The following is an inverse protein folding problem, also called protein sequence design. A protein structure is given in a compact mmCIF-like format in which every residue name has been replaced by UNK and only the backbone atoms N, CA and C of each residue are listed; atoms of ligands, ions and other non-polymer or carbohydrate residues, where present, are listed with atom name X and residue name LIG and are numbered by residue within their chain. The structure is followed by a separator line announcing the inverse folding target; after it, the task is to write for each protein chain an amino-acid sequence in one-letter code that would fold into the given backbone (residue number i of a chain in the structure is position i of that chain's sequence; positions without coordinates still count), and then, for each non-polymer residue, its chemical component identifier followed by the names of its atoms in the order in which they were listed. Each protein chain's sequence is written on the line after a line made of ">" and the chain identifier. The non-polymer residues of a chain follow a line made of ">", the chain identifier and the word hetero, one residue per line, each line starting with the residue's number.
data_IF_125082773790
#
_entry.id   IF_125082773790
#
_cell.length_a   1.000
_cell.length_b   1.000
_cell.length_c   1.000
_cell.angle_alpha   90.00
_cell.angle_beta   90.00
_cell.angle_gamma   90.00
#
_symmetry.space_group_name_H-M   'P 1'
#
loop_
_entity.id
_entity.type
_entity.pdbx_description
1 polymer ?
#
# COMPACT_ATOMS: atom_id res chain seq x y z
N UNK A 1 -5.52 0.26 6.03
CA UNK A 1 -4.32 0.67 5.38
C UNK A 1 -3.33 1.36 6.31
N UNK A 2 -3.65 2.67 6.80
CA UNK A 2 -2.89 3.83 7.59
C UNK A 2 -2.22 3.06 8.49
N UNK A 3 -3.53 2.60 9.68
CA UNK A 3 -2.81 2.00 11.27
C UNK A 3 -2.00 0.67 10.97
N UNK A 4 -2.20 -0.53 9.65
CA UNK A 4 -1.35 -1.51 9.15
C UNK A 4 0.20 -0.77 8.59
N UNK A 5 -0.52 -0.22 8.23
CA UNK A 5 1.63 0.50 7.05
C UNK A 5 2.30 1.19 8.23
N UNK A 6 1.63 2.37 9.39
CA UNK A 6 2.25 2.52 10.39
C UNK A 6 2.68 1.28 11.24
N UNK A 7 2.04 0.02 11.74
CA UNK A 7 2.75 -0.82 12.68
C UNK A 7 3.81 -1.87 11.36
N UNK A 8 3.61 -1.93 10.41
CA UNK A 8 4.37 -2.60 9.29
C UNK A 8 6.29 -1.87 9.58
N UNK A 9 5.71 -0.44 9.49
CA UNK A 9 7.34 0.06 9.23
C UNK A 9 7.76 0.64 10.38
N UNK A 10 7.05 0.87 12.22
CA UNK A 10 7.45 0.56 13.37
C UNK A 10 7.50 -0.98 13.77
N UNK A 11 7.54 -2.06 12.92
CA UNK A 11 7.96 -3.56 13.07
C UNK A 11 9.16 -3.61 12.39
N UNK A 12 9.38 -3.03 11.22
CA UNK A 12 10.82 -3.30 10.40
C UNK A 12 11.95 -2.09 10.68
N UNK A 13 11.53 -1.25 11.18
CA UNK A 13 12.36 -0.30 11.97
C UNK A 13 13.18 -0.78 13.02
N UNK A 14 13.59 -2.15 13.62
CA UNK A 14 14.78 -2.62 14.21
C UNK A 14 15.82 -3.09 13.29
N UNK A 15 14.79 -4.06 12.46
CA UNK A 15 15.17 -5.00 11.65
C UNK A 15 16.26 -4.42 10.38
N UNK A 16 16.04 -2.72 10.04
CA UNK A 16 16.92 -2.08 9.09
C UNK A 16 17.97 -1.53 10.02
N UNK A 17 17.64 -1.00 11.70
CA UNK A 17 18.62 -0.17 12.38
C UNK A 17 19.93 -0.95 12.95
N UNK A 18 19.82 -2.06 13.19
CA UNK A 18 20.66 -3.41 13.75
C UNK A 18 21.38 -3.89 12.89
N UNK A 19 22.36 -3.42 12.30
CA UNK A 19 23.41 -4.49 10.63
C UNK A 19 23.84 -5.67 11.59
N UNK A 20 23.75 -7.16 11.46
CA UNK A 20 24.61 -7.94 11.14
C UNK A 20 25.58 -7.94 10.27
N UNK A 21 26.75 -8.86 10.54
CA UNK A 21 27.60 -9.23 9.31
C UNK A 21 27.38 -9.64 7.87
N UNK A 22 27.41 -9.31 6.67
CA UNK A 22 26.79 -9.51 5.38
C UNK A 22 25.31 -8.45 5.15
N UNK A 23 24.68 -7.34 5.64
CA UNK A 23 23.59 -6.76 5.25
C UNK A 23 24.22 -5.66 3.83
N UNK A 24 24.85 -5.62 3.14
CA UNK A 24 24.77 -4.85 2.27
C UNK A 24 23.84 -5.15 1.35
N UNK A 25 23.14 -6.56 1.34
CA UNK A 25 22.34 -7.12 -0.23
C UNK A 25 21.05 -7.02 0.69
N UNK A 26 20.84 -7.14 2.10
CA UNK A 26 19.87 -6.77 3.09
C UNK A 26 19.00 -5.15 3.38
N UNK A 27 20.35 -4.57 2.93
CA UNK A 27 20.19 -2.96 3.27
C UNK A 27 19.26 -2.34 2.02
N UNK A 28 20.17 -2.77 0.85
CA UNK A 28 19.70 -2.92 -0.44
C UNK A 28 18.17 -3.38 -0.57
N UNK A 29 17.50 -4.20 -0.52
CA UNK A 29 16.58 -5.05 0.06
C UNK A 29 14.99 -4.46 1.02
N UNK A 30 15.57 -3.96 1.95
CA UNK A 30 14.90 -3.31 2.75
C UNK A 30 14.03 -2.51 2.73
N UNK A 31 15.24 -1.03 2.13
CA UNK A 31 15.05 0.20 1.34
C UNK A 31 13.67 -0.07 0.13
N UNK A 32 14.42 -0.88 -0.32
CA UNK A 32 13.27 -1.04 -1.73
C UNK A 32 11.88 -1.53 -1.06
N UNK A 33 11.84 -2.62 -0.34
CA UNK A 33 10.45 -2.99 -0.14
C UNK A 33 9.77 -1.83 0.65
N UNK A 34 10.33 -1.23 1.50
CA UNK A 34 9.73 -0.03 2.32
C UNK A 34 9.32 1.15 1.64
N UNK A 35 9.73 1.24 0.57
CA UNK A 35 9.38 2.55 -0.43
C UNK A 35 8.10 1.47 -1.02
N UNK A 36 8.38 0.65 -1.71
CA UNK A 36 6.91 -0.11 -2.31
C UNK A 36 5.81 -0.33 -1.53
N UNK A 37 6.02 -0.88 0.09
CA UNK A 37 5.14 -0.83 0.65
C UNK A 37 4.17 0.65 0.61
N UNK A 38 4.97 1.69 0.97
CA UNK A 38 4.87 2.93 1.47
C UNK A 38 4.22 3.34 0.09
N UNK A 39 5.01 3.39 -1.39
CA UNK A 39 3.98 3.58 -2.66
C UNK A 39 3.09 2.18 -3.15
N UNK A 40 2.66 1.56 -2.76
CA UNK A 40 1.59 0.86 -2.72
C UNK A 40 -0.04 1.26 -1.69
N UNK A 41 0.66 1.81 -0.73
CA UNK A 41 -0.36 1.93 0.28
C UNK A 41 -0.93 3.37 -0.19
N UNK A 42 -0.07 4.87 -1.08
CA UNK A 42 -0.49 5.57 -1.65
C UNK A 42 -1.30 5.38 -2.82
N UNK A 43 -0.46 4.63 -3.79
CA UNK A 43 -2.16 4.05 -4.85
C UNK A 43 -3.09 3.01 -4.07
N UNK A 44 -3.10 2.89 -3.23
CA UNK A 44 -4.08 1.79 -2.93
C UNK A 44 -4.99 2.84 -2.43
N UNK A 45 -4.56 3.52 -1.96
CA UNK A 45 -5.37 5.15 -1.27
C UNK A 45 -5.91 5.67 -1.93
N UNK A 46 -5.45 6.26 -3.45
CA UNK A 46 -6.07 7.12 -4.45
C UNK A 46 -7.21 5.91 -5.35
N UNK A 47 -6.68 4.40 -5.25
CA UNK A 47 -7.65 3.74 -6.35
C UNK A 47 -8.28 3.18 -5.83
N UNK A 48 -8.50 2.82 -4.55
CA UNK A 48 -9.94 1.99 -3.82
C UNK A 48 -11.11 3.54 -4.05
N UNK A 49 -11.22 4.86 -3.51
CA UNK A 49 -11.96 5.44 -3.96
C UNK A 49 -12.44 6.15 -5.11
N UNK A 50 -11.37 6.15 -6.30
CA UNK A 50 -11.75 5.91 -7.58
C UNK A 50 -12.57 5.01 -8.25
N UNK A 51 -12.14 3.67 -7.19
CA UNK A 51 -12.81 2.59 -8.29
C UNK A 51 -14.19 2.47 -7.78
N UNK A 52 -14.65 3.13 -6.39
CA UNK A 52 -15.81 2.43 -5.24
C UNK A 52 -16.56 3.37 -6.19
N UNK A 53 -16.16 4.96 -6.70
CA UNK A 53 -16.88 5.79 -7.05
C UNK A 53 -17.36 5.23 -8.78
N UNK A 54 -16.44 4.65 -9.37
CA UNK A 54 -16.88 4.35 -10.62
C UNK A 54 -17.56 3.33 -10.84
N UNK A 55 -17.70 1.62 -9.70
CA UNK A 55 -18.68 1.12 -9.59
C UNK A 55 -19.70 1.22 -9.24
N UNK A 56 -20.06 2.32 -8.16
CA UNK A 56 -21.37 3.18 -8.16
C UNK A 56 -22.23 4.17 -9.06
N UNK A 57 -21.03 4.48 -9.75
CA UNK A 57 -21.47 4.82 -11.02
C UNK A 57 -22.18 4.05 -12.15
N UNK A 58 -21.31 3.42 -12.23
CA UNK A 58 -22.03 2.24 -12.95
C UNK A 58 -23.20 1.43 -12.55
N UNK A 59 -23.26 1.33 -11.58
CA UNK A 59 -24.65 0.45 -11.19
C UNK A 59 -25.80 1.67 -11.54
N UNK A 60 -25.89 2.80 -11.13
CA UNK A 60 -26.48 3.82 -11.22
C UNK A 60 -27.16 3.62 -12.52
N UNK A 61 -26.24 3.86 -13.69
CA UNK A 61 -26.29 3.37 -15.37
C UNK A 61 -27.23 2.09 -15.81
N UNK A 62 -27.10 1.53 -14.65
CA UNK A 62 -27.43 -0.08 -15.16
C UNK A 62 -28.96 0.18 -14.68
N UNK A 63 -29.27 0.75 -13.36
CA UNK A 63 -30.88 1.08 -12.72
C UNK A 63 -31.77 1.89 -13.59
N UNK A 64 -31.14 2.75 -15.09
CA UNK A 64 -32.02 3.66 -15.76
C UNK A 64 -32.14 2.64 -16.90
N UNK A 65 -31.56 1.52 -17.20
CA UNK A 65 -31.73 0.57 -18.56
C UNK A 65 -32.98 -0.80 -17.97
N UNK A 66 -33.37 -0.86 -16.61
CA UNK A 66 -34.55 -1.54 -16.36
C UNK A 66 -35.54 -1.20 -16.01
N UNK A 67 -36.19 0.31 -16.58
CA UNK A 67 -37.31 0.70 -16.30
C UNK A 67 -38.04 0.84 -17.07
#
# INVERSE_FOLDING_TARGET
>A
IAMSTITTLFGLAPLVLIPGAGTELYRGVGVIVMFGILGSALVTLTMLPALTVEVLRWQGRRGLRGA
#
